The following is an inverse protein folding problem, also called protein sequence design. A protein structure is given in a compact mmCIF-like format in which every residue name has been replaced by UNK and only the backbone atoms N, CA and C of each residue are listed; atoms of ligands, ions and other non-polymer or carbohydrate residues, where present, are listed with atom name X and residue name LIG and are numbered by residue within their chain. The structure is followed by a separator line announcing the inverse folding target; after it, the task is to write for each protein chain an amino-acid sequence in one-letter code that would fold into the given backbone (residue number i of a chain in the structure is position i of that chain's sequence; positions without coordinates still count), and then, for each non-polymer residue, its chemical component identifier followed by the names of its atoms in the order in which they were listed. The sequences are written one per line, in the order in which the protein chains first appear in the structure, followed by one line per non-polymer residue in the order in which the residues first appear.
data_IF_131415602746
#
_entry.id   IF_131415602746
#
_cell.length_a   1.000
_cell.length_b   1.000
_cell.length_c   1.000
_cell.angle_alpha   90.00
_cell.angle_beta   90.00
_cell.angle_gamma   90.00
#
_symmetry.space_group_name_H-M   'P 1'
#
loop_
_entity.id
_entity.type
_entity.pdbx_description
1 polymer ?
#
# COMPACT_ATOMS: atom_id res chain seq x y z
N UNK A 1 -0.40 -61.72 -30.30
CA UNK A 1 1.01 -61.48 -30.93
C UNK A 1 0.67 -60.37 -30.03
N UNK A 2 1.75 -59.58 -29.34
CA UNK A 2 1.78 -58.52 -28.71
C UNK A 2 1.53 -57.51 -29.68
N UNK A 3 0.84 -56.24 -28.62
CA UNK A 3 1.21 -54.64 -28.35
C UNK A 3 0.88 -53.84 -29.30
N UNK A 4 1.18 -52.36 -29.09
CA UNK A 4 0.89 -51.56 -27.72
C UNK A 4 0.13 -50.28 -27.59
N UNK A 5 0.18 -49.77 -26.42
CA UNK A 5 -0.18 -48.97 -25.15
C UNK A 5 -0.39 -47.60 -26.01
N UNK A 6 -1.16 -46.90 -26.33
CA UNK A 6 -1.20 -45.00 -26.44
C UNK A 6 -1.75 -44.92 -25.37
N UNK A 7 -1.47 -44.29 -24.17
CA UNK A 7 -1.52 -42.61 -23.90
C UNK A 7 -2.38 -42.46 -23.27
N UNK A 8 -1.98 -42.30 -21.88
CA UNK A 8 -2.81 -41.56 -20.88
C UNK A 8 -2.47 -40.03 -21.46
N UNK A 9 -3.36 -39.75 -22.08
CA UNK A 9 -3.09 -38.07 -22.29
C UNK A 9 -3.21 -37.38 -21.00
N UNK A 10 -1.68 -36.83 -20.47
CA UNK A 10 -1.58 -35.71 -19.81
C UNK A 10 -2.44 -34.53 -19.71
N UNK A 11 -3.26 -34.97 -18.55
CA UNK A 11 -4.22 -33.68 -17.81
C UNK A 11 -3.03 -32.16 -18.11
N UNK A 12 -3.82 -31.63 -19.22
CA UNK A 12 -3.41 -30.07 -18.93
C UNK A 12 -3.74 -29.81 -17.32
N UNK A 13 -2.41 -29.49 -16.52
CA UNK A 13 -3.17 -28.91 -15.45
C UNK A 13 -2.89 -27.34 -15.21
N UNK A 14 -4.15 -26.04 -15.49
CA UNK A 14 -3.68 -24.92 -15.75
C UNK A 14 -4.23 -24.80 -14.43
N UNK A 15 -3.09 -24.59 -13.31
CA UNK A 15 -2.91 -24.25 -12.29
C UNK A 15 -1.53 -23.58 -11.77
N UNK A 16 -1.20 -22.27 -12.30
CA UNK A 16 -0.11 -21.70 -12.34
C UNK A 16 -0.25 -20.11 -12.72
N UNK A 17 -1.16 -19.62 -12.22
CA UNK A 17 -1.46 -17.88 -12.34
C UNK A 17 -2.61 -17.13 -11.44
N UNK A 18 -2.63 -17.81 -10.41
CA UNK A 18 -3.15 -16.98 -9.31
C UNK A 18 -3.05 -17.03 -7.88
N UNK A 19 -2.05 -16.94 -7.49
CA UNK A 19 -1.17 -16.02 -6.30
C UNK A 19 -0.46 -15.44 -6.49
N UNK A 20 -0.83 -13.99 -6.63
CA UNK A 20 -0.33 -12.87 -7.10
C UNK A 20 0.14 -12.46 -6.04
N UNK A 21 1.06 -12.50 -5.59
CA UNK A 21 1.44 -12.13 -4.10
C UNK A 21 1.31 -10.56 -3.93
N UNK A 22 0.44 -10.43 -2.72
CA UNK A 22 0.17 -9.48 -1.94
C UNK A 22 1.15 -8.27 -1.57
N UNK A 23 2.51 -8.89 -0.93
CA UNK A 23 3.56 -8.17 -1.07
C UNK A 23 3.64 -7.13 -2.19
N UNK A 24 3.76 -7.88 -3.22
CA UNK A 24 4.01 -7.41 -5.04
C UNK A 24 3.22 -6.37 -4.97
N UNK A 25 1.78 -6.65 -4.60
CA UNK A 25 0.76 -5.62 -5.38
C UNK A 25 1.28 -4.04 -4.30
N UNK A 26 1.82 -4.53 -3.07
CA UNK A 26 1.68 -3.26 -2.24
C UNK A 26 2.93 -2.35 -2.65
N UNK A 27 4.01 -3.41 -3.26
CA UNK A 27 4.94 -3.02 -3.71
C UNK A 27 4.94 -1.86 -5.03
N UNK A 28 4.56 -2.05 -5.80
CA UNK A 28 3.90 -1.72 -7.13
C UNK A 28 3.59 -0.54 -6.84
N UNK A 29 2.65 0.10 -5.71
CA UNK A 29 1.45 1.03 -5.67
C UNK A 29 2.70 2.08 -4.68
N UNK A 30 3.05 1.56 -3.94
CA UNK A 30 4.51 2.15 -2.94
C UNK A 30 5.66 2.80 -4.14
N UNK A 31 6.05 2.29 -5.19
CA UNK A 31 6.54 2.90 -6.77
C UNK A 31 6.37 3.76 -7.20
N UNK A 32 4.92 3.92 -7.60
CA UNK A 32 3.96 5.03 -7.94
C UNK A 32 3.59 5.93 -7.36
N UNK A 33 3.41 5.87 -5.91
CA UNK A 33 3.79 6.73 -5.40
C UNK A 33 4.94 7.43 -4.92
N UNK A 34 5.87 7.14 -4.60
CA UNK A 34 7.31 7.17 -4.65
C UNK A 34 7.67 8.48 -6.47
N UNK A 35 7.10 7.56 -7.37
CA UNK A 35 7.69 8.24 -8.86
C UNK A 35 6.79 9.52 -8.47
N UNK A 36 5.74 9.60 -8.30
CA UNK A 36 4.73 10.84 -8.56
C UNK A 36 5.65 11.90 -7.68
N UNK A 37 5.68 11.48 -6.27
CA UNK A 37 6.23 12.55 -5.22
C UNK A 37 7.63 13.08 -6.21
N UNK A 38 8.53 12.37 -6.47
CA UNK A 38 9.91 12.69 -7.01
C UNK A 38 9.65 13.50 -8.12
N UNK A 39 8.75 12.90 -9.07
CA UNK A 39 8.15 13.75 -10.11
C UNK A 39 7.90 15.64 -10.27
N UNK A 40 6.97 15.57 -9.01
CA UNK A 40 6.19 16.71 -8.69
C UNK A 40 7.25 17.33 -7.11
N UNK A 41 8.15 17.17 -6.80
CA UNK A 41 9.60 17.58 -6.13
C UNK A 41 8.57 17.32 -4.84
N UNK A 42 7.18 16.81 -4.23
CA UNK A 42 6.30 16.93 -3.35
C UNK A 42 7.08 16.78 -2.02
N UNK A 43 7.69 17.56 -0.99
CA UNK A 43 8.03 17.11 0.30
C UNK A 43 6.27 16.49 0.82
N UNK A 44 6.86 15.08 0.78
CA UNK A 44 5.85 14.64 1.55
C UNK A 44 5.11 15.04 2.71
N UNK A 45 6.40 15.32 3.83
CA UNK A 45 6.13 15.22 5.24
C UNK A 45 5.18 16.78 5.79
N UNK A 46 5.63 17.65 4.36
CA UNK A 46 4.86 19.34 4.74
C UNK A 46 3.23 18.94 4.18
N UNK A 47 2.94 18.02 3.70
CA UNK A 47 1.01 17.56 3.22
C UNK A 47 0.94 17.17 4.53
N UNK A 48 1.25 16.43 5.27
CA UNK A 48 1.00 15.87 6.80
C UNK A 48 1.36 16.98 7.45
N UNK A 49 1.98 17.65 7.84
CA UNK A 49 2.12 18.92 8.61
C UNK A 49 0.58 19.74 8.78
N UNK A 50 0.48 19.62 7.99
CA UNK A 50 -1.58 20.52 8.08
C UNK A 50 -2.01 19.90 8.66
N UNK A 51 -2.13 18.80 8.92
CA UNK A 51 -3.22 17.70 9.91
C UNK A 51 -2.53 17.74 11.07
N UNK A 52 -1.23 17.73 11.48
CA UNK A 52 -0.69 17.17 12.67
C UNK A 52 -0.52 18.29 13.18
N UNK A 53 -1.19 19.15 14.12
CA UNK A 53 -0.62 20.36 15.08
C UNK A 53 -0.17 20.09 15.90
N UNK A 54 -0.72 19.20 16.62
CA UNK A 54 -0.21 18.59 18.00
C UNK A 54 1.54 17.74 17.94
N UNK A 55 1.91 18.27 16.85
CA UNK A 55 3.56 17.04 16.43
C UNK A 55 3.28 15.53 16.93
N UNK A 56 1.87 15.04 17.26
CA UNK A 56 2.21 13.88 17.56
C UNK A 56 2.34 12.54 16.77
N UNK A 57 3.04 12.94 15.40
CA UNK A 57 3.24 11.82 14.17
C UNK A 57 2.51 11.07 13.77
N UNK A 58 0.78 11.41 13.92
CA UNK A 58 -0.24 10.83 13.86
C UNK A 58 -1.41 11.46 13.25
N UNK A 59 -2.39 10.77 12.91
CA UNK A 59 -3.60 11.69 11.99
C UNK A 59 -4.54 10.83 11.86
N UNK A 60 -5.55 11.17 11.67
CA UNK A 60 -6.95 10.52 11.37
C UNK A 60 -6.70 9.86 10.06
N UNK A 61 -7.58 8.59 9.88
CA UNK A 61 -7.68 7.82 8.58
C UNK A 61 -7.86 8.65 7.09
N UNK A 62 -8.97 9.72 7.48
CA UNK A 62 -10.17 11.10 6.87
C UNK A 62 -8.97 11.65 6.19
N UNK A 63 -8.04 12.04 7.25
CA UNK A 63 -6.83 13.32 6.97
C UNK A 63 -5.89 12.32 6.03
N UNK A 64 -5.28 11.36 6.42
CA UNK A 64 -4.30 10.29 5.55
C UNK A 64 -4.99 9.71 4.27
N UNK A 65 -5.99 9.69 4.02
CA UNK A 65 -6.84 9.24 2.75
C UNK A 65 -6.67 10.28 1.63
N UNK A 66 -6.84 11.99 2.46
CA UNK A 66 -7.13 13.04 1.93
C UNK A 66 -5.24 13.48 1.33
N UNK A 67 -4.42 12.97 1.99
CA UNK A 67 -3.06 13.61 1.99
C UNK A 67 -2.53 12.95 0.61
N UNK A 68 -3.11 11.09 0.75
CA UNK A 68 -2.53 9.92 -0.38
C UNK A 68 -3.45 10.59 -1.83
N UNK A 69 -4.72 11.48 -1.91
CA UNK A 69 -5.54 11.67 -2.92
C UNK A 69 -4.98 12.83 -3.26
N UNK A 70 -4.17 13.75 -2.88
CA UNK A 70 -2.99 15.16 -3.22
C UNK A 70 -2.17 14.60 -4.07
N UNK A 71 -1.41 13.47 -3.32
CA UNK A 71 -0.04 12.96 -3.97
C UNK A 71 -0.06 12.74 -5.04
N UNK A 72 -1.35 10.96 -5.19
CA UNK A 72 -1.26 10.41 -6.14
C UNK A 72 -2.87 10.56 -6.89
N UNK A 73 -3.34 11.41 -7.55
CA UNK A 73 -4.79 11.06 -7.06
C UNK A 73 -5.63 9.97 -8.30
N UNK A 74 -4.65 9.29 -9.05
CA UNK A 74 -4.80 8.13 -9.68
C UNK A 74 -4.71 6.41 -8.70
N UNK A 75 -4.69 6.47 -7.57
CA UNK A 75 -4.99 5.69 -6.68
C UNK A 75 -6.78 4.99 -6.33
N UNK A 76 -6.85 4.25 -6.91
CA UNK A 76 -8.36 3.77 -6.58
C UNK A 76 -8.22 3.17 -5.16
N UNK A 77 -9.85 3.48 -4.32
CA UNK A 77 -9.98 3.23 -3.17
C UNK A 77 -9.34 2.27 -2.53
N UNK A 78 -9.18 0.80 -2.81
CA UNK A 78 -8.58 -0.69 -2.53
C UNK A 78 -7.36 -0.12 -1.98
N UNK A 79 -6.52 0.41 -2.73
CA UNK A 79 -5.06 0.52 -3.34
C UNK A 79 -5.16 1.49 -1.42
N UNK A 80 -5.36 3.07 -1.62
CA UNK A 80 -5.57 3.73 -0.84
C UNK A 80 -5.71 3.44 0.62
N UNK A 81 -7.25 2.27 0.69
CA UNK A 81 -7.28 1.74 2.08
C UNK A 81 -6.13 0.50 2.58
N UNK A 82 -5.58 -0.11 1.44
CA UNK A 82 -4.29 -0.92 1.62
C UNK A 82 -3.14 -0.39 2.45
N UNK A 83 -2.50 0.79 1.27
CA UNK A 83 -1.80 1.55 2.28
C UNK A 83 -2.05 2.28 3.61
N UNK A 84 -3.47 2.81 3.83
CA UNK A 84 -3.73 3.02 4.94
C UNK A 84 -3.87 2.53 6.04
N UNK A 85 -4.03 1.21 5.94
CA UNK A 85 -4.27 0.65 6.83
C UNK A 85 -2.64 -0.19 7.15
N UNK A 86 -1.98 -0.55 6.01
CA UNK A 86 -0.28 -0.66 6.61
C UNK A 86 -0.12 0.30 7.70
N UNK A 87 0.29 1.47 7.90
CA UNK A 87 0.74 2.67 8.59
C UNK A 87 -0.30 2.98 9.77
N UNK A 88 -1.73 1.55 9.78
CA UNK A 88 -1.98 2.44 11.08
C UNK A 88 -1.44 1.63 12.35
N UNK A 89 -1.19 2.20 13.42
CA UNK A 89 -0.74 1.46 14.87
C UNK A 89 -1.51 0.95 15.57
N UNK A 90 -1.19 0.17 15.85
CA UNK A 90 -1.85 -0.37 17.43
C UNK A 90 -1.99 0.13 18.41
N UNK A 91 -3.39 0.25 18.62
CA UNK A 91 -3.98 0.99 19.70
C UNK A 91 -3.38 0.72 21.21
N UNK A 92 -2.95 1.72 22.23
CA UNK A 92 -1.46 1.70 23.25
C UNK A 92 -1.76 3.00 23.95
N UNK A 93 -1.15 3.02 25.22
CA UNK A 93 -1.62 3.91 26.28
C UNK A 93 -1.18 5.60 25.47
N UNK A 94 -0.32 5.35 24.33
CA UNK A 94 -0.05 6.65 24.07
C UNK A 94 -0.73 6.94 22.33
N UNK A 95 -1.41 5.86 21.97
CA UNK A 95 -2.14 5.88 20.48
C UNK A 95 -3.44 5.45 20.94
N UNK A 96 -4.28 7.06 20.90
CA UNK A 96 -5.80 6.73 21.01
C UNK A 96 -6.77 7.33 20.01
N UNK A 97 -7.54 6.51 19.87
CA UNK A 97 -8.89 6.74 18.67
C UNK A 97 -9.17 8.01 18.61
N UNK A 98 -9.22 8.68 17.27
CA UNK A 98 -8.90 8.32 16.04
C UNK A 98 -7.68 9.12 15.43
N UNK A 99 -6.69 9.43 16.19
CA UNK A 99 -5.16 9.57 15.66
C UNK A 99 -4.15 8.70 15.63
N UNK A 100 -4.76 6.91 14.76
CA UNK A 100 -4.09 5.90 14.81
C UNK A 100 -3.27 5.98 13.88
N UNK A 101 -3.03 6.65 12.59
CA UNK A 101 -2.16 6.56 11.68
C UNK A 101 -0.94 7.27 11.70
N UNK A 102 -0.02 6.61 11.46
CA UNK A 102 1.53 6.80 11.33
C UNK A 102 2.05 7.44 10.16
N UNK A 103 1.97 8.88 9.82
CA UNK A 103 2.51 9.37 8.54
C UNK A 103 3.94 9.88 8.31
N UNK A 104 4.41 9.56 9.44
CA UNK A 104 6.20 9.57 9.45
C UNK A 104 6.59 8.15 8.88
N UNK A 105 6.15 7.29 9.49
CA UNK A 105 6.47 5.83 9.10
C UNK A 105 6.40 5.75 7.54
N UNK A 106 5.20 6.30 6.82
CA UNK A 106 5.05 6.65 5.63
C UNK A 106 5.98 7.55 4.90
N UNK A 107 6.09 8.70 5.44
CA UNK A 107 6.78 9.82 4.58
C UNK A 107 8.05 8.73 4.56
N UNK A 108 8.96 8.53 5.77
CA UNK A 108 10.21 7.72 5.28
C UNK A 108 10.04 6.24 4.02
N UNK A 109 9.19 5.85 4.44
CA UNK A 109 9.02 4.60 3.39
C UNK A 109 8.88 5.06 1.66
N UNK A 110 8.35 6.63 1.54
CA UNK A 110 8.21 7.49 0.41
C UNK A 110 9.36 7.75 0.17
N UNK A 111 10.33 8.32 0.66
CA UNK A 111 11.72 9.42 0.79
C UNK A 111 12.94 8.12 0.59
N UNK A 112 12.33 6.91 0.75
CA UNK A 112 13.47 5.76 0.81
C UNK A 112 14.04 5.47 -0.66
#
# INVERSE_FOLDING_TARGET
RKAPSLSTAWAAEPGADDEVDHDTRFGAILDRLQEQVFKRRIRVKDVFRDFDKLNCSRITREQFVRALRGLCPGLDQTEVDLVVNHFKCQPGRRVTWPQVYNYIAFCNCIEE
#
